data_IF_783206103975
#
_entry.id   IF_783206103975
#
_cell.length_a   1.000
_cell.length_b   1.000
_cell.length_c   1.000
_cell.angle_alpha   90.00
_cell.angle_beta   90.00
_cell.angle_gamma   90.00
#
_symmetry.space_group_name_H-M   'P 1'
#
loop_
_entity.id
_entity.type
_entity.pdbx_description
1 polymer ?
#
# COMPACT_ATOMS: atom_id res chain seq x y z
N UNK A 1 10.50 -11.22 8.39
CA UNK A 1 11.07 -10.31 9.03
C UNK A 1 10.37 -8.69 9.26
N UNK A 2 10.74 -8.02 10.05
CA UNK A 2 9.93 -6.69 10.29
C UNK A 2 10.78 -5.68 9.24
N UNK A 3 9.92 -5.20 8.53
CA UNK A 3 10.80 -3.76 7.71
C UNK A 3 11.36 -2.55 8.54
N UNK A 4 10.69 -2.44 9.96
CA UNK A 4 10.63 -1.68 11.18
C UNK A 4 12.07 -1.69 11.67
N UNK A 5 12.08 -3.35 11.41
CA UNK A 5 13.54 -3.31 12.43
C UNK A 5 14.66 -3.37 11.60
N UNK A 6 14.56 -4.01 10.12
CA UNK A 6 15.48 -4.06 9.48
C UNK A 6 16.38 -2.62 8.80
N UNK A 7 15.15 -2.03 8.34
CA UNK A 7 15.12 -0.76 7.37
C UNK A 7 15.17 0.27 8.58
N UNK A 8 14.80 0.67 9.62
CA UNK A 8 14.22 1.85 10.95
C UNK A 8 13.18 2.70 10.37
N UNK A 9 12.46 1.69 9.89
CA UNK A 9 11.25 3.02 9.13
C UNK A 9 10.50 3.52 10.23
N UNK A 10 9.89 4.60 10.36
CA UNK A 10 8.97 5.52 11.55
C UNK A 10 7.91 5.18 10.50
N UNK A 11 6.74 5.54 11.48
CA UNK A 11 5.28 5.56 10.90
C UNK A 11 4.41 7.11 11.75
N UNK A 12 5.46 8.04 11.74
CA UNK A 12 5.04 9.56 11.82
C UNK A 12 5.89 10.01 10.80
N UNK A 13 5.12 10.89 10.48
CA UNK A 13 6.01 11.58 9.02
C UNK A 13 6.44 13.06 9.54
N UNK A 14 6.21 13.41 10.98
CA UNK A 14 6.76 14.50 11.71
C UNK A 14 8.29 14.27 12.17
N UNK A 15 9.44 15.28 11.74
CA UNK A 15 10.75 14.72 12.22
C UNK A 15 11.28 14.08 11.88
N UNK A 16 11.14 13.79 10.48
CA UNK A 16 11.99 12.46 10.16
C UNK A 16 13.40 13.59 9.87
N UNK A 17 14.79 12.69 10.20
CA UNK A 17 15.96 12.72 9.70
C UNK A 17 16.13 12.34 7.96
N UNK A 18 17.09 13.19 7.39
CA UNK A 18 17.24 13.23 5.75
C UNK A 18 17.10 11.82 5.96
N UNK A 19 18.27 10.46 6.71
CA UNK A 19 18.09 9.39 6.14
C UNK A 19 16.87 7.79 6.84
N UNK A 20 16.20 9.16 7.03
CA UNK A 20 14.98 8.29 7.91
C UNK A 20 13.95 7.77 6.56
N UNK A 21 13.51 6.32 6.59
CA UNK A 21 11.84 6.42 6.12
C UNK A 21 10.73 6.61 6.73
N UNK A 22 10.03 7.16 6.11
CA UNK A 22 7.88 6.87 6.55
C UNK A 22 7.67 5.56 5.73
N UNK A 23 7.09 5.35 6.69
CA UNK A 23 6.10 4.01 6.41
C UNK A 23 4.34 4.00 6.97
N UNK A 24 3.99 4.83 6.04
CA UNK A 24 2.41 4.51 6.05
C UNK A 24 1.78 3.35 5.98
N UNK A 25 2.23 2.25 5.61
CA UNK A 25 1.31 1.02 5.57
C UNK A 25 1.65 0.18 6.40
N UNK A 26 2.41 0.99 7.86
CA UNK A 26 2.41 0.24 9.35
C UNK A 26 0.73 0.55 10.04
N UNK A 27 0.18 1.91 9.43
CA UNK A 27 -1.22 2.40 9.96
C UNK A 27 -2.15 1.43 9.11
N UNK A 28 -1.99 1.58 8.30
CA UNK A 28 -3.08 0.40 7.13
C UNK A 28 -3.23 -1.19 7.79
N UNK A 29 -1.89 -1.82 8.19
CA UNK A 29 -1.88 -2.90 8.72
C UNK A 29 -2.52 -2.75 10.50
N UNK A 30 -2.22 -1.59 11.51
CA UNK A 30 -2.91 -1.55 12.78
C UNK A 30 -4.08 -1.23 12.27
N UNK A 31 -4.99 -0.36 11.10
CA UNK A 31 -6.42 -0.85 10.74
C UNK A 31 -7.18 -2.06 10.61
N UNK A 32 -6.34 -2.89 10.45
CA UNK A 32 -6.86 -3.87 9.63
C UNK A 32 -6.67 -4.39 8.47
N UNK A 33 -6.49 -3.36 7.62
CA UNK A 33 -6.20 -3.55 5.68
C UNK A 33 -5.48 -4.41 5.08
N UNK A 34 -5.55 -5.05 4.22
CA UNK A 34 -4.10 -5.93 3.46
C UNK A 34 -4.50 -5.54 2.09
N UNK A 35 -3.50 -6.34 1.36
CA UNK A 35 -3.02 -6.54 -0.34
C UNK A 35 -3.89 -7.80 -0.48
N UNK A 36 -3.64 -8.86 0.68
CA UNK A 36 -3.90 -9.75 0.53
C UNK A 36 -4.38 -10.41 1.35
N UNK A 37 -5.16 -11.50 1.04
CA UNK A 37 -6.12 -12.36 1.90
C UNK A 37 -5.79 -13.59 1.91
N UNK A 38 -5.72 -14.40 2.86
CA UNK A 38 -5.10 -15.85 3.11
C UNK A 38 -5.78 -16.77 4.29
N UNK A 39 -6.75 -17.83 4.11
CA UNK A 39 -7.29 -17.78 5.71
C UNK A 39 -7.89 -17.20 6.77
N UNK A 40 -8.99 -16.06 5.90
CA UNK A 40 -9.20 -15.13 6.62
C UNK A 40 -8.60 -14.03 7.52
N UNK A 41 -7.33 -14.39 7.12
CA UNK A 41 -6.94 -12.81 7.10
C UNK A 41 -6.02 -11.82 6.38
N UNK A 42 -6.17 -10.97 6.64
CA UNK A 42 -5.36 -9.83 5.79
C UNK A 42 -3.75 -9.68 6.12
N UNK A 43 -3.42 -9.77 5.00
CA UNK A 43 -1.92 -9.78 4.60
C UNK A 43 -1.71 -8.14 4.22
N UNK A 44 -0.39 -7.69 4.71
CA UNK A 44 -0.20 -6.10 3.94
C UNK A 44 1.65 -6.33 3.82
N UNK A 45 1.26 -7.08 2.47
CA UNK A 45 2.85 -7.26 1.66
C UNK A 45 3.39 -6.12 0.57
N UNK A 46 2.09 -6.01 0.08
CA UNK A 46 2.63 -4.35 -0.58
C UNK A 46 3.17 -3.52 0.15
N UNK A 47 4.22 -2.53 -0.45
CA UNK A 47 5.07 -1.63 0.52
C UNK A 47 5.38 -0.31 -0.48
N UNK A 48 5.57 1.04 -0.08
CA UNK A 48 5.63 1.77 -0.66
C UNK A 48 6.24 2.72 0.80
N UNK A 49 7.68 2.80 0.71
CA UNK A 49 8.31 4.11 1.66
C UNK A 49 8.73 5.29 0.83
N UNK A 50 8.58 6.22 2.27
CA UNK A 50 8.65 7.50 1.05
C UNK A 50 9.79 8.17 1.91
N UNK A 51 11.10 8.70 1.74
CA UNK A 51 12.06 9.74 2.24
C UNK A 51 11.97 10.98 2.80
N UNK A 52 12.30 11.19 3.79
CA UNK A 52 12.01 12.58 4.45
C UNK A 52 11.66 14.02 3.14
N UNK A 53 12.53 13.91 2.07
CA UNK A 53 12.45 14.34 0.72
C UNK A 53 10.78 14.93 0.08
N UNK A 54 9.91 13.60 0.23
CA UNK A 54 8.96 13.55 -0.30
C UNK A 54 7.69 14.31 1.14
N UNK A 55 8.11 14.98 2.09
CA UNK A 55 7.43 15.02 3.14
C UNK A 55 7.23 16.87 3.69
N UNK A 56 8.01 17.15 3.18
CA UNK A 56 8.69 19.15 3.74
C UNK A 56 7.31 19.96 3.62
N UNK A 57 6.47 19.34 2.76
CA UNK A 57 4.76 20.37 2.81
C UNK A 57 5.04 21.84 2.38
N UNK A 58 5.86 22.06 1.45
CA UNK A 58 6.09 23.46 0.94
C UNK A 58 5.37 23.21 -0.79
N UNK A 59 5.22 22.34 -1.17
CA UNK A 59 4.75 21.96 -2.50
C UNK A 59 5.61 22.67 -3.48
N UNK A 60 6.54 23.52 -3.20
CA UNK A 60 7.55 23.66 -4.69
C UNK A 60 7.72 22.63 -5.80
N UNK A 61 7.88 20.96 -5.36
CA UNK A 61 8.11 20.13 -5.70
C UNK A 61 6.37 19.13 -5.47
N UNK A 62 7.35 17.70 -6.24
CA UNK A 62 5.84 17.06 -5.86
C UNK A 62 6.38 16.40 -4.36
N UNK A 63 5.12 16.43 -3.80
CA UNK A 63 5.29 16.33 -1.97
C UNK A 63 4.38 14.79 -1.70
N UNK A 64 4.42 14.01 -0.56
CA UNK A 64 3.27 13.59 -0.39
C UNK A 64 1.64 13.98 -0.28
N UNK A 65 0.70 13.49 -0.64
CA UNK A 65 -0.29 13.84 -0.15
C UNK A 65 -1.54 12.90 0.40
N UNK A 66 -1.23 11.65 0.39
CA UNK A 66 -1.79 10.47 0.75
C UNK A 66 -1.52 8.88 -0.20
N UNK A 67 -1.83 8.09 0.55
CA UNK A 67 -2.02 7.00 0.19
C UNK A 67 -2.84 5.78 0.26
N UNK A 68 -2.67 4.55 -0.53
CA UNK A 68 -3.91 3.87 -0.14
C UNK A 68 -3.74 2.37 -0.68
N UNK A 69 -4.52 1.43 -0.29
CA UNK A 69 -5.03 0.35 -0.98
C UNK A 69 -5.66 0.40 -2.56
N UNK A 70 -5.67 0.23 -3.43
CA UNK A 70 -6.46 0.35 -4.47
C UNK A 70 -7.45 -0.76 -4.45
N UNK A 71 -8.53 -1.06 -4.03
CA UNK A 71 -9.56 -2.33 -3.44
C UNK A 71 -10.80 -1.61 -4.11
N UNK A 72 -10.79 -2.17 -5.54
CA UNK A 72 -12.13 -1.95 -6.23
C UNK A 72 -12.87 -3.15 -6.53
N UNK A 73 -14.40 -3.01 -6.87
CA UNK A 73 -14.78 -4.22 -6.98
C UNK A 73 -14.88 -5.50 -7.96
N UNK A 74 -14.39 -5.18 -9.30
CA UNK A 74 -13.35 -5.46 -10.53
C UNK A 74 -12.63 -5.89 -10.33
N UNK A 75 -11.50 -5.45 -8.91
CA UNK A 75 -10.15 -6.58 -8.44
C UNK A 75 -10.79 -7.47 -7.76
N UNK A 76 -12.05 -7.82 -7.08
CA UNK A 76 -12.38 -8.75 -5.98
C UNK A 76 -13.12 -9.80 -6.80
N UNK A 77 -12.89 -11.46 -6.00
CA UNK A 77 -13.38 -12.47 -6.21
C UNK A 77 -15.10 -12.01 -5.92
N UNK A 78 -15.71 -12.31 -6.96
CA UNK A 78 -17.41 -11.65 -7.51
C UNK A 78 -18.11 -12.64 -6.30
N UNK A 79 -17.57 -13.81 -5.73
CA UNK A 79 -18.92 -14.81 -5.20
C UNK A 79 -17.98 -16.19 -4.43
N UNK A 80 -18.57 -16.84 -3.61
CA UNK A 80 -18.10 -18.71 -3.17
C UNK A 80 -17.11 -18.17 -2.29
N UNK A 81 -16.75 -18.91 -1.39
CA UNK A 81 -15.90 -18.84 -0.33
C UNK A 81 -14.66 -17.63 -0.05
N UNK A 82 -14.16 -17.54 -1.32
CA UNK A 82 -13.66 -16.31 -1.25
C UNK A 82 -13.85 -14.63 -1.73
N UNK A 83 -15.27 -14.81 -1.60
CA UNK A 83 -15.74 -13.19 -1.81
C UNK A 83 -15.24 -12.25 -1.51
N UNK A 84 -14.90 -11.43 -1.97
CA UNK A 84 -13.93 -9.96 -1.53
C UNK A 84 -12.53 -10.11 -1.65
N UNK A 85 -12.11 -11.28 -1.64
CA UNK A 85 -10.53 -11.64 -2.15
C UNK A 85 -9.77 -11.29 -3.51
N UNK A 86 -8.62 -10.29 -3.17
CA UNK A 86 -8.20 -10.24 -5.01
C UNK A 86 -8.58 -11.22 -6.09
N UNK A 87 -9.36 -11.29 -7.00
CA UNK A 87 -9.49 -12.00 -7.77
C UNK A 87 -7.85 -12.27 -8.34
N UNK A 88 -7.55 -13.62 -7.99
CA UNK A 88 -6.38 -14.06 -8.36
C UNK A 88 -6.32 -14.45 -9.96
N UNK A 89 -5.02 -14.21 -10.62
CA UNK A 89 -4.71 -14.81 -12.14
C UNK A 89 -4.62 -16.49 -12.09
N UNK A 90 -4.26 -17.19 -11.35
CA UNK A 90 -4.00 -18.17 -11.49
C UNK A 90 -4.57 -19.09 -10.02
N UNK A 91 -5.15 -20.10 -10.60
CA UNK A 91 -6.05 -21.19 -9.12
C UNK A 91 -5.87 -22.74 -9.63
N UNK A 92 -5.36 -23.31 -9.14
CA UNK A 92 -5.18 -24.75 -9.18
C UNK A 92 -4.95 -25.03 -10.17
N UNK A 93 -3.77 -24.58 -10.57
CA UNK A 93 -3.22 -24.93 -12.22
C UNK A 93 -3.49 -24.09 -13.11
N UNK A 94 -4.66 -23.10 -13.29
CA UNK A 94 -5.45 -22.91 -14.35
C UNK A 94 -5.40 -21.23 -13.89
N UNK A 95 -5.20 -20.86 -15.25
CA UNK A 95 -5.93 -19.00 -15.53
C UNK A 95 -7.53 -19.16 -15.10
N UNK A 96 -7.40 -18.29 -13.93
CA UNK A 96 -9.01 -17.82 -13.54
C UNK A 96 -9.70 -16.69 -14.45
N UNK A 97 -8.80 -15.90 -15.15
CA UNK A 97 -9.63 -14.92 -15.48
C UNK A 97 -9.26 -13.43 -14.78
N UNK A 98 -8.51 -14.24 -13.56
CA UNK A 98 -8.07 -12.64 -12.55
C UNK A 98 -6.88 -11.80 -12.99
N UNK A 99 -6.88 -11.09 -12.13
CA UNK A 99 -5.87 -9.43 -12.44
C UNK A 99 -4.73 -9.72 -11.47
N UNK A 100 -4.69 -10.38 -10.18
CA UNK A 100 -3.34 -10.50 -9.26
C UNK A 100 -4.12 -11.10 -8.13
N UNK A 101 -3.55 -11.64 -7.02
CA UNK A 101 -3.79 -12.14 -5.85
C UNK A 101 -2.94 -11.34 -4.83
N UNK A 102 -2.78 -10.10 -5.36
CA UNK A 102 -2.89 -8.77 -4.60
C UNK A 102 -3.76 -7.59 -5.04
N UNK A 103 -4.15 -7.20 -3.86
CA UNK A 103 -4.92 -5.23 -4.70
C UNK A 103 -3.38 -4.53 -4.61
N UNK A 104 -3.22 -3.65 -5.72
CA UNK A 104 -2.09 -2.52 -5.56
C UNK A 104 -2.40 -1.76 -4.36
N UNK A 105 -1.13 -1.29 -4.05
CA UNK A 105 -1.16 0.03 -3.33
C UNK A 105 -0.37 1.22 -4.07
N UNK A 106 -0.56 2.46 -3.69
CA UNK A 106 -0.46 3.37 -4.22
C UNK A 106 -0.14 5.26 -3.48
N UNK A 107 0.70 5.77 -4.08
CA UNK A 107 0.84 7.17 -3.26
C UNK A 107 0.47 8.27 -4.65
N UNK A 108 -0.08 9.37 -3.67
CA UNK A 108 -0.60 10.37 -4.44
C UNK A 108 0.40 11.44 -4.47
N UNK A 109 0.89 12.35 -5.36
CA UNK A 109 1.63 12.97 -4.73
C UNK A 109 1.38 14.58 -5.67
N UNK A 110 1.33 15.14 -5.03
CA UNK A 110 1.04 16.87 -5.37
C UNK A 110 1.96 17.52 -5.53
N UNK A 111 2.01 18.74 -6.44
CA UNK A 111 2.51 20.12 -6.27
C UNK A 111 1.71 21.13 -6.60
N UNK A 112 2.14 22.46 -6.17
CA UNK A 112 1.61 23.33 -6.75
C UNK A 112 1.74 23.77 -8.44
N UNK A 113 0.93 24.26 -9.18
CA UNK A 113 0.71 24.47 -10.50
C UNK A 113 1.55 25.82 -10.61
N UNK A 114 2.78 25.82 -11.53
CA UNK A 114 3.38 26.96 -11.95
C UNK A 114 2.48 27.56 -13.04
N UNK A 115 2.54 29.13 -12.49
CA UNK A 115 1.91 29.66 -13.66
C UNK A 115 2.62 30.65 -14.60
#
# INVERSE_FOLDING_TARGET
MSRKKVMGTKNKSKNLGINELYNFMDEFFKKGLGTLAYRDSWNLFGQILLSAAWLKKDYDSFQYYKAGIFNKRFLQTPSGAYKDYPFRSFANGSYTGGYSDHFPVYVCLIRKVRK
#
